data_IF_964928364998
#
_entry.id   IF_964928364998
#
_cell.length_a   1.000
_cell.length_b   1.000
_cell.length_c   1.000
_cell.angle_alpha   90.00
_cell.angle_beta   90.00
_cell.angle_gamma   90.00
#
_symmetry.space_group_name_H-M   'P 1'
#
loop_
_entity.id
_entity.type
_entity.pdbx_description
1 polymer ?
#
# COMPACT_ATOMS: atom_id res chain seq x y z
N UNK A 1 32.97 17.42 -7.74
CA UNK A 1 32.37 18.03 -8.23
C UNK A 1 32.15 19.67 -7.01
N UNK A 2 32.26 20.12 -8.12
CA UNK A 2 31.74 21.89 -7.61
C UNK A 2 30.86 22.11 -7.56
N UNK A 3 30.21 22.78 -6.34
CA UNK A 3 29.07 23.11 -6.12
C UNK A 3 28.47 24.29 -6.81
N UNK A 4 28.93 25.04 -7.24
CA UNK A 4 28.77 26.41 -8.18
C UNK A 4 29.21 26.17 -9.53
N UNK A 5 29.38 24.72 -10.18
CA UNK A 5 29.94 24.55 -11.19
C UNK A 5 28.20 24.64 -12.12
N UNK A 6 27.98 25.11 -13.42
CA UNK A 6 27.07 25.23 -14.22
C UNK A 6 26.37 23.71 -14.37
N UNK A 7 27.09 22.72 -14.65
CA UNK A 7 26.45 21.50 -14.66
C UNK A 7 25.92 20.78 -13.18
N UNK A 8 26.29 21.49 -12.23
CA UNK A 8 25.70 21.11 -10.94
C UNK A 8 24.48 22.13 -10.78
N UNK A 9 24.98 22.88 -10.78
CA UNK A 9 23.41 24.11 -11.09
C UNK A 9 21.91 23.54 -12.08
N UNK A 10 22.68 23.10 -13.30
CA UNK A 10 21.27 22.54 -14.22
C UNK A 10 21.21 21.03 -13.64
N UNK A 11 21.84 20.29 -13.02
CA UNK A 11 21.28 19.00 -12.59
C UNK A 11 20.25 19.07 -10.95
N UNK A 12 20.76 20.54 -10.23
CA UNK A 12 19.62 20.68 -9.18
C UNK A 12 18.47 21.00 -10.07
N UNK A 13 17.94 21.97 -11.02
CA UNK A 13 16.57 22.56 -11.62
C UNK A 13 16.46 21.62 -12.35
N UNK A 14 16.95 20.47 -12.85
CA UNK A 14 16.29 19.15 -12.97
C UNK A 14 15.64 18.87 -12.44
N UNK A 15 16.50 18.02 -10.93
CA UNK A 15 16.12 17.14 -9.88
C UNK A 15 14.30 18.32 -9.33
N UNK A 16 14.91 19.48 -9.13
CA UNK A 16 13.65 20.53 -8.40
C UNK A 16 12.56 20.35 -9.59
N UNK A 17 12.91 20.22 -10.87
CA UNK A 17 11.79 19.75 -12.11
C UNK A 17 10.62 18.25 -11.80
N UNK A 18 11.47 17.44 -11.71
CA UNK A 18 11.17 16.30 -11.77
C UNK A 18 10.36 16.52 -10.63
N UNK A 19 10.57 16.85 -9.29
CA UNK A 19 9.65 16.51 -8.60
C UNK A 19 8.37 17.01 -8.43
N UNK A 20 7.35 17.58 -8.47
CA UNK A 20 6.42 17.54 -8.68
C UNK A 20 5.35 15.99 -9.01
N UNK A 21 6.16 16.01 -10.87
CA UNK A 21 5.67 14.91 -11.28
C UNK A 21 5.83 13.56 -10.20
N UNK A 22 7.41 13.90 -9.59
CA UNK A 22 6.99 12.40 -8.95
C UNK A 22 5.91 12.09 -7.75
N UNK A 23 6.00 12.91 -7.05
CA UNK A 23 5.17 13.38 -5.92
C UNK A 23 3.71 13.17 -6.31
N UNK A 24 3.19 13.63 -7.52
CA UNK A 24 1.91 13.08 -8.19
C UNK A 24 1.91 11.87 -8.59
N UNK A 25 2.78 11.07 -9.07
CA UNK A 25 2.82 9.72 -9.16
C UNK A 25 2.78 9.03 -8.16
N UNK A 26 3.56 9.49 -6.92
CA UNK A 26 3.55 8.43 -5.21
C UNK A 26 2.04 8.84 -5.14
N UNK A 27 1.66 9.89 -4.78
CA UNK A 27 -0.11 10.17 -4.61
C UNK A 27 -0.96 9.48 -5.09
N UNK A 28 -0.40 9.29 -6.61
CA UNK A 28 -1.89 7.98 -7.55
C UNK A 28 -1.15 6.65 -6.84
N UNK A 29 -0.02 6.25 -6.59
CA UNK A 29 0.13 4.83 -6.47
C UNK A 29 -0.35 4.70 -4.83
N UNK A 30 -0.50 5.54 -4.21
CA UNK A 30 -0.96 5.76 -2.66
C UNK A 30 -2.48 5.25 -2.60
N UNK A 31 -3.46 6.14 -3.55
CA UNK A 31 -4.56 5.80 -3.64
C UNK A 31 -4.93 4.84 -4.93
N UNK A 32 -4.07 3.98 -5.62
CA UNK A 32 -4.63 2.75 -5.96
C UNK A 32 -4.20 2.05 -5.22
N UNK A 33 -3.19 1.77 -4.29
CA UNK A 33 -2.99 0.75 -3.31
C UNK A 33 -4.15 0.75 -1.89
N UNK A 34 -4.60 2.12 -1.92
CA UNK A 34 -5.82 1.50 -1.03
C UNK A 34 -6.80 1.14 -1.23
N UNK A 35 -7.31 1.31 -2.60
CA UNK A 35 -8.32 0.60 -3.38
C UNK A 35 -8.11 -0.93 -3.84
N UNK A 36 -7.00 -1.33 -3.66
CA UNK A 36 -6.59 -2.37 -3.49
C UNK A 36 -7.27 -3.19 -2.74
N UNK A 37 -6.54 -2.89 -1.79
CA UNK A 37 -6.34 -3.26 -0.50
C UNK A 37 -8.24 -3.47 0.09
N UNK A 38 -8.08 -2.27 -0.13
CA UNK A 38 -10.15 -2.26 0.16
C UNK A 38 -11.12 -3.03 -0.75
N UNK A 39 -10.35 -3.90 -1.82
CA UNK A 39 -11.06 -5.11 -2.89
C UNK A 39 -10.40 -6.15 -1.57
N UNK A 40 -9.05 -6.25 -2.04
CA UNK A 40 -8.68 -7.06 -1.27
C UNK A 40 -9.49 -8.16 0.52
N UNK A 41 -9.41 -6.77 1.06
CA UNK A 41 -10.20 -7.21 2.44
C UNK A 41 -11.11 -6.98 2.32
N UNK A 42 -11.87 -6.98 1.33
CA UNK A 42 -13.70 -7.24 1.19
C UNK A 42 -13.74 -8.72 0.38
N UNK A 43 -12.36 -9.33 -0.19
CA UNK A 43 -12.40 -10.67 -0.62
C UNK A 43 -12.11 -11.82 0.25
N UNK A 44 -14.01 -12.30 0.44
CA UNK A 44 -13.60 -13.29 1.39
C UNK A 44 -13.00 -14.77 0.44
N UNK A 45 -11.88 -15.03 1.78
CA UNK A 45 -10.74 -16.20 1.63
C UNK A 45 -11.59 -17.44 0.85
N UNK A 46 -11.68 -18.06 -0.52
CA UNK A 46 -12.38 -18.78 -0.63
C UNK A 46 -12.19 -20.24 0.26
N UNK A 47 -10.92 -20.37 0.78
CA UNK A 47 -11.03 -21.56 1.64
C UNK A 47 -11.49 -21.04 2.82
N UNK A 48 -11.82 -19.74 3.67
CA UNK A 48 -12.09 -19.34 4.88
C UNK A 48 -13.63 -20.45 5.36
N UNK A 49 -14.44 -20.76 4.62
CA UNK A 49 -15.63 -21.62 4.81
C UNK A 49 -15.06 -23.05 5.43
N UNK A 50 -13.96 -23.54 4.65
CA UNK A 50 -13.51 -24.78 4.50
C UNK A 50 -12.17 -25.01 5.54
N UNK A 51 -12.11 -23.93 6.34
CA UNK A 51 -11.23 -24.17 7.48
C UNK A 51 -11.40 -24.62 8.54
N UNK A 52 -10.87 -25.82 8.68
CA UNK A 52 -11.67 -26.68 9.87
C UNK A 52 -11.22 -25.78 11.21
N UNK A 53 -10.31 -25.18 11.11
CA UNK A 53 -9.93 -24.31 12.82
C UNK A 53 -10.87 -23.21 12.81
N UNK A 54 -11.75 -22.71 11.46
CA UNK A 54 -12.40 -21.21 11.63
C UNK A 54 -13.31 -21.87 12.94
N UNK A 55 -13.30 -21.04 14.12
CA UNK A 55 -14.29 -20.72 15.04
C UNK A 55 -15.85 -21.07 14.45
N UNK A 56 -15.94 -22.42 15.15
CA UNK A 56 -17.39 -22.86 14.73
C UNK A 56 -18.19 -22.99 15.91
N UNK A 57 -19.33 -22.03 16.14
CA UNK A 57 -20.06 -21.54 16.91
C UNK A 57 -20.59 -22.81 18.07
N UNK A 58 -20.34 -23.94 17.82
CA UNK A 58 -20.98 -25.15 18.39
C UNK A 58 -19.90 -25.98 19.16
N UNK A 59 -18.83 -25.30 19.27
CA UNK A 59 -18.15 -26.49 20.56
C UNK A 59 -18.77 -26.35 21.71
N UNK A 60 -18.92 -27.84 21.87
CA UNK A 60 -19.38 -27.73 23.37
C UNK A 60 -18.93 -27.37 24.55
N UNK A 61 -17.33 -27.18 24.21
CA UNK A 61 -16.23 -26.83 25.42
C UNK A 61 -16.28 -25.33 25.53
N UNK A 62 -17.13 -24.52 24.63
CA UNK A 62 -16.85 -23.04 24.65
C UNK A 62 -17.48 -22.84 26.24
N UNK A 63 -16.69 -22.13 26.97
CA UNK A 63 -17.76 -21.53 28.30
C UNK A 63 -18.91 -20.88 27.81
N UNK A 64 -20.13 -20.90 28.39
CA UNK A 64 -21.12 -20.64 28.35
C UNK A 64 -21.01 -18.89 29.10
N UNK A 65 -21.48 -17.87 27.82
CA UNK A 65 -21.42 -16.57 28.39
C UNK A 65 -22.77 -16.66 29.01
#
# INVERSE_FOLDING_TARGET
MDPNSQEFNDLQAYVASLTPSVLAKMKQFEKERAELMKKISGATNPCAPKNPCAPKPTNPCAPKQ
#
